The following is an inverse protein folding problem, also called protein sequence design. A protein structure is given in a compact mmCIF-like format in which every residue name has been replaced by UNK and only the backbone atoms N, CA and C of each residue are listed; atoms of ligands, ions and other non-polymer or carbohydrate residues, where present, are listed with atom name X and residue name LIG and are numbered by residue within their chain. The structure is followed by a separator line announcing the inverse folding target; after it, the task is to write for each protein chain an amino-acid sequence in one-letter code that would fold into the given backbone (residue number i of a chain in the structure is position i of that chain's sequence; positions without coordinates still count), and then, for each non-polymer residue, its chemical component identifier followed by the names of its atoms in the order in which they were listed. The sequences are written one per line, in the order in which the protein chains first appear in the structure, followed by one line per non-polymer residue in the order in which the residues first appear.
data_IF_602950629984
#
_entry.id   IF_602950629984
#
_cell.length_a   1.000
_cell.length_b   1.000
_cell.length_c   1.000
_cell.angle_alpha   90.00
_cell.angle_beta   90.00
_cell.angle_gamma   90.00
#
_symmetry.space_group_name_H-M   'P 1'
#
loop_
_entity.id
_entity.type
_entity.pdbx_description
1 polymer ?
#
# COMPACT_ATOMS: atom_id res chain seq x y z
N UNK A 1 7.05 -24.02 -4.14
CA UNK A 1 6.73 -23.26 -5.41
C UNK A 1 6.42 -21.40 -4.92
N UNK A 2 7.17 -21.18 -5.20
CA UNK A 2 7.35 -19.45 -5.11
C UNK A 2 6.37 -18.66 -6.10
N UNK A 3 5.65 -18.19 -5.65
CA UNK A 3 5.05 -17.06 -6.54
C UNK A 3 5.25 -15.50 -6.39
N UNK A 4 5.69 -14.90 -7.09
CA UNK A 4 6.35 -13.14 -6.52
C UNK A 4 4.81 -12.78 -7.29
N UNK A 5 4.68 -11.85 -6.63
CA UNK A 5 3.51 -10.61 -7.05
C UNK A 5 4.06 -9.20 -6.51
N UNK A 6 3.24 -8.10 -7.14
CA UNK A 6 3.86 -6.60 -7.09
C UNK A 6 2.42 -5.97 -6.15
N UNK A 7 2.47 -5.27 -5.03
CA UNK A 7 1.45 -4.88 -4.83
C UNK A 7 1.88 -3.46 -4.30
N UNK A 8 0.82 -2.23 -4.05
CA UNK A 8 1.49 -0.77 -4.00
C UNK A 8 0.70 -0.50 -2.74
N UNK A 9 2.10 -0.07 -1.86
CA UNK A 9 1.38 0.96 -0.75
C UNK A 9 1.82 3.01 -0.78
N UNK A 10 1.42 3.17 0.48
CA UNK A 10 1.72 4.67 0.51
C UNK A 10 2.79 5.08 1.70
N UNK A 11 3.67 5.68 0.95
CA UNK A 11 4.73 5.65 2.27
C UNK A 11 4.77 7.11 3.03
N UNK A 12 4.76 7.62 3.91
CA UNK A 12 4.96 8.74 4.22
C UNK A 12 6.24 9.09 4.46
N UNK A 13 7.01 9.96 3.88
CA UNK A 13 8.35 10.41 3.08
C UNK A 13 8.81 10.92 4.49
N UNK A 14 8.18 11.78 5.57
CA UNK A 14 8.85 12.07 6.45
C UNK A 14 8.87 11.25 7.41
N UNK A 15 8.43 10.13 7.82
CA UNK A 15 8.68 9.36 8.65
C UNK A 15 9.78 7.76 8.33
N UNK A 16 9.34 7.96 6.62
CA UNK A 16 9.64 7.03 5.66
C UNK A 16 8.88 5.55 6.26
N UNK A 17 7.35 5.50 7.00
CA UNK A 17 7.14 4.58 7.44
C UNK A 17 5.48 4.30 6.03
N UNK A 18 4.84 2.96 5.97
CA UNK A 18 3.72 2.77 4.98
C UNK A 18 2.56 2.76 6.02
N UNK A 19 1.96 3.59 5.41
CA UNK A 19 0.49 4.09 6.20
C UNK A 19 -0.57 3.25 5.45
N UNK A 20 -1.85 3.40 6.90
CA UNK A 20 -2.56 2.14 6.67
C UNK A 20 -3.71 3.49 6.68
N UNK A 21 -4.15 4.35 6.81
CA UNK A 21 -5.35 5.31 7.35
C UNK A 21 -6.09 6.16 6.17
N UNK A 22 -5.93 6.25 5.05
CA UNK A 22 -6.03 7.10 3.91
C UNK A 22 -7.11 6.71 3.58
N UNK A 23 -7.99 5.31 3.74
CA UNK A 23 -9.11 5.40 3.19
C UNK A 23 -9.86 4.41 4.10
N UNK A 24 -11.06 4.54 3.92
CA UNK A 24 -11.97 3.63 4.79
C UNK A 24 -12.78 2.68 3.97
N UNK A 25 -12.84 1.63 4.18
CA UNK A 25 -12.01 0.75 5.22
C UNK A 25 -10.53 1.00 5.44
N UNK A 26 -9.78 1.10 5.99
CA UNK A 26 -8.26 1.14 5.69
C UNK A 26 -7.48 0.18 5.24
N UNK A 27 -6.73 0.65 3.84
CA UNK A 27 -6.18 -0.44 2.98
C UNK A 27 -4.65 0.12 3.58
N UNK A 28 -3.95 -0.82 3.23
CA UNK A 28 -2.23 -0.79 3.61
C UNK A 28 -2.21 -1.39 2.03
N UNK A 29 -2.70 -1.71 1.30
CA UNK A 29 -1.59 -2.31 -0.53
C UNK A 29 -2.93 -2.24 -0.90
N UNK A 30 -2.12 -1.95 -1.98
CA UNK A 30 -3.66 -1.91 -3.47
C UNK A 30 -2.99 -2.59 -4.44
N UNK A 31 -3.64 -3.51 -5.37
CA UNK A 31 -3.25 -4.43 -6.59
C UNK A 31 -3.03 -3.72 -7.49
N UNK A 32 -3.27 -2.57 -7.56
CA UNK A 32 -2.28 -1.73 -8.80
C UNK A 32 -2.06 -0.17 -8.54
N UNK A 33 -1.38 0.40 -9.18
CA UNK A 33 -0.89 1.63 -8.95
C UNK A 33 -1.45 3.05 -9.04
N UNK A 34 -2.64 3.10 -9.95
CA UNK A 34 -3.55 3.58 -10.30
C UNK A 34 -4.76 4.23 -8.92
N UNK A 35 -4.99 2.29 -8.60
CA UNK A 35 -5.90 2.97 -7.55
C UNK A 35 -5.33 3.53 -6.02
N UNK A 36 -3.95 3.21 -5.82
CA UNK A 36 -3.17 3.48 -4.76
C UNK A 36 -2.64 5.28 -5.22
N UNK A 37 -2.53 5.31 -6.54
CA UNK A 37 -2.58 6.68 -6.71
C UNK A 37 -3.74 7.77 -6.06
N UNK A 38 -5.01 7.08 -6.86
CA UNK A 38 -5.94 7.66 -6.67
C UNK A 38 -6.78 7.78 -5.37
N UNK A 39 -5.75 6.69 -4.35
CA UNK A 39 -6.14 7.21 -2.76
C UNK A 39 -5.77 7.98 -2.11
N UNK A 40 -4.37 8.45 -2.41
CA UNK A 40 -3.31 9.46 -2.16
C UNK A 40 -3.92 10.41 -2.69
N UNK A 41 -4.92 10.73 -3.83
CA UNK A 41 -4.97 11.93 -4.26
C UNK A 41 -6.54 12.88 -3.36
N UNK A 42 -7.01 11.99 -3.41
CA UNK A 42 -8.36 12.18 -2.28
C UNK A 42 -8.21 12.39 -0.86
N UNK A 43 -7.07 11.34 -0.23
CA UNK A 43 -7.12 12.09 0.81
C UNK A 43 -5.99 13.03 0.92
N UNK A 44 -5.01 13.68 0.11
CA UNK A 44 -4.67 14.76 -0.17
C UNK A 44 -5.33 15.95 -0.61
N UNK A 45 -6.61 15.86 -1.22
CA UNK A 45 -7.98 16.71 -1.65
C UNK A 45 -8.01 17.30 -0.34
N UNK A 46 -8.43 16.58 0.87
CA UNK A 46 -8.80 17.47 1.77
C UNK A 46 -7.86 18.50 2.66
N UNK A 47 -7.85 19.85 2.69
CA UNK A 47 -7.31 20.59 3.34
C UNK A 47 -6.57 20.64 4.12
N UNK A 48 -6.81 19.78 5.33
CA UNK A 48 -5.84 19.29 6.46
C UNK A 48 -4.86 18.00 5.95
N UNK A 49 -5.29 17.16 5.24
CA UNK A 49 -3.83 16.56 4.53
C UNK A 49 -3.34 17.52 3.74
N UNK A 50 -2.99 18.43 3.00
CA UNK A 50 -2.51 18.59 1.84
C UNK A 50 -0.76 18.63 1.65
N UNK A 51 -0.25 19.19 3.16
CA UNK A 51 0.93 19.36 3.64
C UNK A 51 1.51 18.11 3.76
N UNK A 52 0.99 16.74 3.85
CA UNK A 52 1.32 15.49 3.81
C UNK A 52 2.17 15.06 2.26
N UNK A 53 3.62 14.49 3.00
CA UNK A 53 4.36 14.65 2.08
C UNK A 53 4.02 12.99 1.40
N UNK A 54 3.58 12.19 0.71
CA UNK A 54 3.13 11.02 0.41
C UNK A 54 3.41 10.38 -0.88
N UNK A 55 4.01 9.20 -0.87
CA UNK A 55 4.59 8.17 -2.07
C UNK A 55 4.06 7.48 -2.27
N UNK A 56 3.26 6.59 -3.31
CA UNK A 56 2.88 5.80 -3.67
C UNK A 56 4.07 4.62 -4.22
N UNK A 57 4.28 3.64 -3.49
CA UNK A 57 5.94 2.60 -3.49
C UNK A 57 5.40 0.93 -4.04
N UNK A 58 6.13 0.79 -4.66
CA UNK A 58 5.96 -0.50 -4.75
C UNK A 58 6.72 -1.59 -3.86
N UNK A 59 5.60 -2.68 -3.69
CA UNK A 59 6.20 -4.00 -2.42
C UNK A 59 6.08 -5.42 -3.88
N UNK A 60 7.45 -5.32 -3.02
CA UNK A 60 7.45 -7.19 -3.44
C UNK A 60 7.15 -8.06 -3.20
N UNK A 61 6.08 -8.60 -3.29
CA UNK A 61 5.62 -9.78 -2.39
C UNK A 61 6.28 -11.23 -2.82
N UNK A 62 6.51 -12.32 -2.00
CA UNK A 62 6.98 -13.56 -2.26
C UNK A 62 5.90 -14.52 -1.35
N UNK A 63 5.12 -15.36 -2.18
CA UNK A 63 4.41 -15.86 -1.85
C UNK A 63 5.37 -17.62 -1.57
N UNK A 64 5.78 -17.69 -0.19
CA UNK A 64 6.44 -19.09 -0.34
C UNK A 64 5.63 -20.38 0.69
N UNK A 65 5.59 -21.12 0.38
CA UNK A 65 4.74 -22.61 1.28
C UNK A 65 6.08 -22.92 2.55
N UNK A 66 5.23 -22.71 3.72
CA UNK A 66 5.97 -23.11 4.71
C UNK A 66 5.73 -24.01 4.72
N UNK A 67 4.32 -24.74 5.13
CA UNK A 67 3.98 -25.96 5.54
C UNK A 67 2.82 -26.39 4.30
N UNK A 68 2.90 -27.68 4.22
CA UNK A 68 2.16 -28.75 3.52
C UNK A 68 1.13 -29.62 4.35
N UNK A 69 -0.28 -28.86 3.92
CA UNK A 69 -1.52 -29.66 4.61
C UNK A 69 -2.01 -30.52 3.76
N UNK A 70 -1.56 -32.08 4.44
CA UNK A 70 -2.24 -32.91 3.31
C UNK A 70 -3.43 -33.74 4.05
N UNK A 71 -4.74 -34.18 3.13
CA UNK A 71 -5.54 -34.76 3.99
C UNK A 71 -5.49 -36.00 3.58
#
# INVERSE_FOLDING_TARGET
MENEFTLYGVMDKSTGKLISNITNPRHKYWETRKTAENAVRRFMSRRYNADRQLEVVEIECKVKVISEVRE
#
